data_IF_996966639659
#
_entry.id   IF_996966639659
#
_cell.length_a   1.000
_cell.length_b   1.000
_cell.length_c   1.000
_cell.angle_alpha   90.00
_cell.angle_beta   90.00
_cell.angle_gamma   90.00
#
_symmetry.space_group_name_H-M   'P 1'
#
loop_
_entity.id
_entity.type
_entity.pdbx_description
1 polymer ?
#
# COMPACT_ATOMS: atom_id res chain seq x y z
N UNK A 1 2.78 -38.49 7.11
CA UNK A 1 3.40 -37.41 7.72
C UNK A 1 3.23 -36.22 6.73
N UNK A 2 2.23 -35.69 6.73
CA UNK A 2 2.23 -34.35 5.78
C UNK A 2 3.16 -33.08 6.37
N UNK A 3 4.09 -33.27 5.69
CA UNK A 3 5.41 -32.05 5.88
C UNK A 3 4.49 -30.68 5.29
N UNK A 4 3.82 -30.04 6.36
CA UNK A 4 3.24 -28.83 5.47
C UNK A 4 4.26 -28.05 5.92
N UNK A 5 4.74 -27.75 4.50
CA UNK A 5 6.15 -26.83 4.09
C UNK A 5 5.37 -25.46 4.91
N UNK A 6 5.32 -24.76 5.82
CA UNK A 6 5.17 -23.52 6.29
C UNK A 6 6.51 -22.81 5.64
N UNK A 7 6.32 -21.97 4.14
CA UNK A 7 7.33 -21.25 3.74
C UNK A 7 6.84 -20.07 4.91
N UNK A 8 8.08 -19.39 5.02
CA UNK A 8 8.19 -18.07 5.62
C UNK A 8 8.25 -17.07 5.08
N UNK A 9 6.86 -16.18 5.78
CA UNK A 9 5.99 -14.90 5.03
C UNK A 9 7.25 -14.26 4.89
N UNK A 10 7.68 -13.49 3.36
CA UNK A 10 8.11 -12.48 3.16
C UNK A 10 7.86 -11.20 3.55
N UNK A 11 9.07 -10.46 3.85
CA UNK A 11 8.77 -9.12 4.50
C UNK A 11 8.36 -8.03 3.19
N UNK A 12 7.37 -7.66 3.37
CA UNK A 12 6.85 -6.61 2.03
C UNK A 12 7.61 -5.27 1.75
N UNK A 13 9.34 -5.64 2.15
CA UNK A 13 9.77 -4.16 2.44
C UNK A 13 10.71 -4.04 1.14
N UNK A 14 10.65 -2.90 0.81
CA UNK A 14 11.14 -2.46 -0.18
C UNK A 14 12.30 -1.40 -0.35
N UNK A 15 12.79 -1.64 1.01
CA UNK A 15 14.44 -1.00 1.26
C UNK A 15 13.86 0.74 1.28
N UNK A 16 12.68 1.21 1.27
CA UNK A 16 12.55 2.64 1.89
C UNK A 16 11.47 2.68 2.36
N UNK A 17 12.41 3.32 3.30
CA UNK A 17 11.77 3.65 5.25
C UNK A 17 10.99 5.35 4.86
N UNK A 18 10.43 5.87 4.20
CA UNK A 18 9.59 7.17 4.02
C UNK A 18 8.66 6.88 4.67
N UNK A 19 7.95 8.11 5.57
CA UNK A 19 6.55 7.95 6.02
C UNK A 19 5.26 8.97 5.13
N UNK A 20 4.51 8.60 5.11
CA UNK A 20 3.49 9.75 4.59
C UNK A 20 2.97 10.33 5.93
N UNK A 21 1.97 11.18 5.29
CA UNK A 21 1.28 12.50 6.29
C UNK A 21 0.19 11.53 7.40
N UNK A 22 -0.04 10.27 6.92
CA UNK A 22 -1.17 9.71 7.90
C UNK A 22 0.00 8.65 8.84
N UNK A 23 1.78 8.72 8.83
CA UNK A 23 2.38 7.60 9.22
C UNK A 23 2.50 6.40 8.90
N UNK A 24 1.77 6.03 7.68
CA UNK A 24 3.00 4.69 7.07
C UNK A 24 3.85 4.83 5.86
N UNK A 25 4.30 3.81 6.26
CA UNK A 25 5.54 3.67 4.85
C UNK A 25 5.31 3.87 3.40
N UNK A 26 5.62 4.94 2.65
CA UNK A 26 5.15 4.97 1.42
C UNK A 26 5.75 3.86 0.27
N UNK A 27 6.52 2.83 1.05
CA UNK A 27 6.88 1.80 0.22
C UNK A 27 5.50 0.62 1.03
N UNK A 28 5.87 -0.01 1.72
CA UNK A 28 5.25 -1.55 2.03
C UNK A 28 4.26 -1.36 3.08
N UNK A 29 3.87 0.50 3.00
CA UNK A 29 2.63 0.88 4.11
C UNK A 29 2.40 0.53 5.43
N UNK A 30 3.53 -0.51 5.96
CA UNK A 30 3.18 -0.50 7.24
C UNK A 30 3.62 0.77 8.40
N UNK A 31 3.01 0.78 9.40
CA UNK A 31 3.03 1.90 10.45
C UNK A 31 4.49 1.58 11.33
N UNK A 32 4.94 2.46 11.74
CA UNK A 32 6.15 2.33 13.00
C UNK A 32 6.06 1.08 13.45
N UNK A 33 5.22 0.69 14.41
CA UNK A 33 5.48 -0.44 15.62
C UNK A 33 5.27 -1.91 14.61
N UNK A 34 4.42 -1.93 13.41
CA UNK A 34 4.50 -2.71 12.27
C UNK A 34 5.81 -3.54 11.88
N UNK A 35 6.81 -2.30 11.11
CA UNK A 35 8.07 -2.24 11.49
C UNK A 35 8.99 -2.74 11.93
N UNK A 36 9.07 -2.18 13.52
CA UNK A 36 10.03 -2.10 14.46
C UNK A 36 9.39 -3.52 14.81
N UNK A 37 7.81 -4.42 15.05
CA UNK A 37 8.08 -5.42 16.08
C UNK A 37 7.79 -6.33 14.57
N UNK A 38 8.25 -6.10 13.32
CA UNK A 38 7.96 -7.46 12.17
C UNK A 38 8.90 -8.66 12.75
N UNK A 39 10.10 -8.73 13.46
CA UNK A 39 10.72 -9.51 13.25
C UNK A 39 10.48 -10.56 14.60
N UNK A 40 9.81 -9.94 15.52
CA UNK A 40 9.63 -10.27 16.64
C UNK A 40 7.58 -10.89 16.59
N UNK A 41 6.93 -10.53 15.64
CA UNK A 41 5.95 -10.79 15.14
C UNK A 41 5.60 -12.61 15.02
N UNK A 42 4.32 -12.99 15.38
CA UNK A 42 3.95 -14.40 15.05
C UNK A 42 3.51 -14.34 13.37
N UNK A 43 3.55 -15.90 13.00
CA UNK A 43 3.19 -15.86 11.12
C UNK A 43 1.38 -15.14 11.53
N UNK A 44 1.29 -15.26 11.99
CA UNK A 44 -0.49 -15.18 12.28
C UNK A 44 -0.53 -13.48 12.06
N UNK A 45 0.26 -12.85 13.19
CA UNK A 45 0.66 -11.25 13.08
C UNK A 45 1.25 -11.25 11.60
N UNK A 46 2.07 -11.12 11.12
CA UNK A 46 2.91 -11.04 9.97
C UNK A 46 1.73 -11.17 8.74
N UNK A 47 1.34 -12.16 8.47
CA UNK A 47 -0.13 -12.41 7.55
C UNK A 47 -1.32 -11.53 7.99
N UNK A 48 -1.48 -11.39 8.78
CA UNK A 48 -2.47 -9.92 9.26
C UNK A 48 -1.98 -8.45 8.88
N UNK A 49 -0.77 -8.05 9.53
CA UNK A 49 0.04 -6.76 8.78
C UNK A 49 0.09 -7.05 7.37
N UNK A 50 0.33 -8.09 6.62
CA UNK A 50 0.21 -8.20 5.27
C UNK A 50 -1.43 -7.78 4.32
N UNK A 51 -2.52 -8.49 4.80
CA UNK A 51 -4.34 -8.45 4.80
C UNK A 51 -4.03 -6.88 5.03
N UNK A 52 -3.48 -5.94 6.08
CA UNK A 52 -4.06 -4.55 6.27
C UNK A 52 -3.51 -3.73 5.54
N UNK A 53 -1.80 -3.96 5.15
CA UNK A 53 -1.22 -3.33 3.89
C UNK A 53 -1.58 -3.57 2.94
N UNK A 54 -2.53 -4.52 1.83
CA UNK A 54 -3.49 -4.86 0.90
C UNK A 54 -4.63 -4.19 1.15
N UNK A 55 -4.79 -3.81 2.17
CA UNK A 55 -6.00 -2.80 2.16
C UNK A 55 -5.83 -1.58 2.26
N UNK A 56 -4.84 -1.01 3.22
CA UNK A 56 -4.36 0.30 2.93
C UNK A 56 -3.83 0.52 1.46
N UNK A 57 -3.08 -0.01 0.17
CA UNK A 57 -2.47 0.11 -0.42
C UNK A 57 -3.94 0.20 -1.70
N UNK A 58 -4.94 -1.08 -1.40
CA UNK A 58 -6.49 -0.58 -2.03
C UNK A 58 -7.01 0.97 -2.13
N UNK A 59 -6.90 1.22 -0.65
CA UNK A 59 -7.88 2.77 -0.48
C UNK A 59 -6.95 4.16 -1.19
N UNK A 60 -5.73 3.89 -1.19
CA UNK A 60 -4.51 4.83 -2.03
C UNK A 60 -5.33 4.95 -3.20
N UNK A 61 -5.31 3.62 -3.85
CA UNK A 61 -5.24 3.35 -5.52
C UNK A 61 -6.55 4.20 -5.41
N UNK A 62 -7.76 3.89 -4.46
CA UNK A 62 -9.06 4.40 -5.25
C UNK A 62 -9.49 5.47 -4.88
N UNK A 63 -8.49 6.03 -4.07
CA UNK A 63 -8.46 7.81 -3.58
C UNK A 63 -7.78 8.26 -5.05
N UNK A 64 -6.46 7.77 -5.64
CA UNK A 64 -5.78 8.25 -6.61
C UNK A 64 -6.65 8.78 -7.86
N UNK A 65 -7.19 7.01 -8.35
CA UNK A 65 -8.39 7.12 -9.33
C UNK A 65 -9.58 8.09 -9.11
N UNK A 66 -9.94 8.57 -8.32
CA UNK A 66 -11.12 9.57 -7.85
C UNK A 66 -10.70 10.52 -8.14
N UNK A 67 -9.32 11.25 -7.64
CA UNK A 67 -8.73 12.22 -7.87
C UNK A 67 -8.54 12.66 -9.33
N UNK A 68 -7.95 11.59 -10.12
CA UNK A 68 -7.44 11.65 -11.45
C UNK A 68 -8.94 11.92 -12.14
N UNK A 69 -10.46 11.36 -11.98
CA UNK A 69 -11.55 10.99 -12.87
C UNK A 69 -11.92 12.05 -12.77
N UNK A 70 -11.42 13.00 -11.32
CA UNK A 70 -12.25 14.60 -11.14
C UNK A 70 -11.13 15.54 -11.82
N UNK A 71 -10.01 15.23 -12.03
CA UNK A 71 -9.50 16.16 -12.76
C UNK A 71 -9.73 15.91 -14.30
N UNK A 72 -9.49 15.16 -14.71
CA UNK A 72 -10.42 15.09 -15.77
C UNK A 72 -11.65 15.61 -16.00
N UNK A 73 -12.51 15.72 -15.36
CA UNK A 73 -13.56 15.84 -15.86
C UNK A 73 -13.56 17.77 -15.58
N UNK A 74 -12.90 18.38 -14.75
CA UNK A 74 -12.42 19.79 -15.00
C UNK A 74 -11.59 20.22 -15.72
N UNK A 75 -11.03 19.64 -16.63
CA UNK A 75 -10.16 19.73 -18.22
C UNK A 75 -11.07 21.03 -18.45
N UNK A 76 -11.09 21.97 -18.40
CA UNK A 76 -11.85 22.97 -20.04
C UNK A 76 -11.75 21.93 -21.02
N UNK A 77 -12.39 21.18 -22.10
CA UNK A 77 -12.25 20.59 -23.31
C UNK A 77 -11.54 21.85 -23.77
N UNK A 78 -9.87 21.62 -24.69
CA UNK A 78 -9.21 22.31 -25.16
C UNK A 78 -10.16 22.67 -26.47
N UNK A 79 -10.58 23.98 -26.21
CA UNK A 79 -11.02 24.74 -27.77
C UNK A 79 -9.87 24.69 -28.70
N UNK A 80 -9.90 24.02 -29.67
CA UNK A 80 -9.27 24.60 -30.76
C UNK A 80 -8.77 23.06 -31.82
N UNK A 81 -10.04 23.45 -32.50
CA UNK A 81 -9.09 23.20 -34.16
C UNK A 81 -10.26 24.12 -35.18
N UNK A 82 -10.42 25.52 -34.74
CA UNK A 82 -10.90 26.78 -35.63
C UNK A 82 -9.97 26.62 -37.40
N UNK A 83 -10.37 25.85 -37.87
CA UNK A 83 -9.81 25.99 -39.55
C UNK A 83 -10.59 27.06 -40.09
#
# INVERSE_FOLDING_TARGET
>A
MEQLEIFPLQSPCIGVCEVNNKGYCKGCLRNREERFNWLTMTQTQQQEVMRLCRGRKARVEAARRKAQEAEQANQPAQSGWDF
#
